data_IF_552820958430
#
_entry.id   IF_552820958430
#
_cell.length_a   1.000
_cell.length_b   1.000
_cell.length_c   1.000
_cell.angle_alpha   90.00
_cell.angle_beta   90.00
_cell.angle_gamma   90.00
#
_symmetry.space_group_name_H-M   'P 1'
#
loop_
_entity.id
_entity.type
_entity.pdbx_description
1 polymer ?
#
# COMPACT_ATOMS: atom_id res chain seq x y z
N UNK A 1 -1.09 53.66 26.48
CA UNK A 1 -2.24 53.46 26.01
C UNK A 1 -2.78 54.65 24.52
N UNK A 2 -2.67 53.67 23.49
CA UNK A 2 -2.63 54.44 22.16
C UNK A 2 -4.54 54.66 22.13
N UNK A 3 -5.01 55.96 21.59
CA UNK A 3 -6.24 55.88 21.20
C UNK A 3 -6.58 55.24 20.46
N UNK A 4 -7.17 53.87 20.08
CA UNK A 4 -7.78 53.09 18.74
C UNK A 4 -8.38 53.86 17.98
N UNK A 5 -8.25 54.42 17.34
CA UNK A 5 -9.71 54.85 16.06
C UNK A 5 -10.63 53.77 15.91
N UNK A 6 -12.02 53.80 16.43
CA UNK A 6 -12.80 52.67 16.22
C UNK A 6 -12.91 52.69 14.19
N UNK A 7 -12.92 51.97 13.42
CA UNK A 7 -13.26 51.30 12.20
C UNK A 7 -12.01 50.79 11.76
N UNK A 8 -11.20 50.69 12.05
CA UNK A 8 -9.59 49.96 11.06
C UNK A 8 -9.92 48.58 11.45
N UNK A 9 -9.76 47.98 10.43
CA UNK A 9 -9.97 45.93 10.40
C UNK A 9 -8.47 46.05 11.24
N UNK A 10 -8.52 45.06 12.21
CA UNK A 10 -7.56 44.44 12.96
C UNK A 10 -6.58 43.43 11.74
N UNK A 11 -5.33 43.61 11.42
CA UNK A 11 -4.73 42.73 10.38
C UNK A 11 -3.95 41.80 11.29
N UNK A 12 -4.28 40.55 10.97
CA UNK A 12 -3.54 39.43 11.41
C UNK A 12 -2.16 39.21 11.16
N UNK A 13 -1.63 39.82 10.32
CA UNK A 13 -0.26 40.00 9.29
C UNK A 13 0.18 41.49 9.39
N UNK A 14 1.31 41.48 8.99
CA UNK A 14 2.09 43.11 8.67
C UNK A 14 2.80 41.90 7.12
N UNK A 15 2.46 43.11 6.55
CA UNK A 15 3.34 42.75 5.02
C UNK A 15 4.69 42.99 5.35
N UNK A 16 5.35 42.63 5.01
CA UNK A 16 6.74 42.18 4.03
C UNK A 16 7.10 42.21 3.04
N UNK A 17 8.38 42.85 2.28
CA UNK A 17 9.08 42.81 0.87
C UNK A 17 10.36 41.76 1.12
N UNK A 18 9.97 40.90 -0.18
CA UNK A 18 10.93 40.07 -0.26
C UNK A 18 11.86 40.95 -0.85
N UNK A 19 13.54 40.99 -0.35
CA UNK A 19 14.73 41.71 -1.20
C UNK A 19 15.58 40.94 -1.90
N UNK A 20 15.74 39.95 -1.40
CA UNK A 20 16.89 38.90 -2.27
C UNK A 20 17.02 37.35 -1.53
N UNK A 21 18.07 36.87 -2.48
CA UNK A 21 19.22 35.35 -1.13
C UNK A 21 19.67 36.21 -0.70
N UNK A 22 20.27 35.72 0.71
CA UNK A 22 21.60 35.89 1.06
C UNK A 22 22.76 36.02 0.17
N UNK A 23 22.97 36.73 0.18
CA UNK A 23 24.61 36.96 -1.09
C UNK A 23 25.88 36.67 -0.15
N UNK A 24 26.86 36.49 -0.63
CA UNK A 24 28.42 36.95 -0.36
C UNK A 24 29.00 37.56 -1.45
N UNK A 25 30.33 37.78 -1.20
CA UNK A 25 31.08 38.46 -2.33
C UNK A 25 30.79 38.11 -4.17
N UNK A 26 30.76 36.54 -3.88
CA UNK A 26 30.77 35.98 -5.24
C UNK A 26 29.58 34.92 -4.82
N UNK A 27 28.84 34.17 -3.86
CA UNK A 27 27.83 33.56 -3.69
C UNK A 27 26.62 34.08 -3.98
N UNK A 28 25.46 33.36 -4.26
CA UNK A 28 24.27 33.70 -3.64
C UNK A 28 23.84 32.11 -2.83
N UNK A 29 22.80 32.32 -1.94
CA UNK A 29 22.23 31.01 -1.26
C UNK A 29 20.67 31.31 -1.21
N UNK A 30 20.22 30.59 -2.14
CA UNK A 30 18.79 30.44 -2.50
C UNK A 30 17.79 30.06 -1.09
N UNK A 31 18.02 29.12 -0.23
CA UNK A 31 17.44 28.57 0.56
C UNK A 31 17.28 29.54 1.79
N UNK A 32 17.95 30.78 1.84
CA UNK A 32 17.74 31.95 2.63
C UNK A 32 17.29 33.33 1.98
N UNK A 33 16.36 33.78 2.19
CA UNK A 33 15.49 34.74 1.27
C UNK A 33 16.02 35.83 2.67
N UNK A 34 16.20 37.39 2.49
CA UNK A 34 16.23 38.37 2.78
C UNK A 34 14.96 39.16 2.99
N UNK A 35 14.27 39.60 3.74
CA UNK A 35 13.17 40.23 3.79
C UNK A 35 12.53 41.78 4.73
N UNK A 36 12.18 42.58 4.08
CA UNK A 36 12.36 44.02 5.33
C UNK A 36 10.87 43.65 5.23
N UNK A 37 10.63 43.70 6.81
CA UNK A 37 9.24 43.84 7.18
C UNK A 37 8.59 45.77 7.42
N UNK A 38 7.04 45.60 7.06
CA UNK A 38 7.00 46.77 6.99
C UNK A 38 7.13 47.63 8.80
N UNK A 39 7.09 48.94 8.85
CA UNK A 39 7.55 48.98 10.44
C UNK A 39 8.76 48.71 11.40
N UNK A 40 9.27 47.18 10.48
CA UNK A 40 9.93 47.28 11.60
C UNK A 40 11.61 47.70 11.08
N UNK A 41 12.52 48.38 11.76
CA UNK A 41 13.42 49.14 11.19
C UNK A 41 15.30 48.67 11.81
N UNK A 42 14.80 48.37 13.94
CA UNK A 42 15.92 48.07 14.21
C UNK A 42 15.81 46.44 14.39
N UNK A 43 17.30 45.81 14.75
CA UNK A 43 17.53 44.64 15.09
C UNK A 43 16.93 43.85 16.21
N UNK A 44 16.26 45.06 17.53
CA UNK A 44 15.47 44.27 18.07
C UNK A 44 14.09 44.26 18.20
N UNK A 45 13.46 45.01 17.34
CA UNK A 45 12.27 44.75 16.67
C UNK A 45 11.96 43.53 15.58
N UNK A 46 13.11 42.99 15.38
CA UNK A 46 13.16 41.98 14.79
C UNK A 46 13.09 40.49 15.37
N UNK A 47 13.57 40.65 16.61
CA UNK A 47 13.40 39.51 17.58
C UNK A 47 11.71 38.99 17.70
N UNK A 48 11.19 39.71 18.22
CA UNK A 48 10.27 39.54 17.80
C UNK A 48 9.12 38.74 16.74
N UNK A 49 9.46 38.95 15.66
CA UNK A 49 8.96 38.41 14.37
C UNK A 49 9.65 36.95 14.22
N UNK A 50 10.82 36.34 15.12
CA UNK A 50 11.66 35.02 15.20
C UNK A 50 10.72 34.15 14.86
N UNK A 51 10.92 32.91 14.37
CA UNK A 51 9.82 31.61 14.49
C UNK A 51 8.17 32.15 13.71
N UNK A 52 7.75 33.57 13.81
CA UNK A 52 6.34 33.46 13.00
C UNK A 52 6.56 33.19 11.77
N UNK A 53 5.25 32.67 11.20
CA UNK A 53 5.45 32.28 10.01
C UNK A 53 5.01 32.93 8.67
N UNK A 54 5.58 32.70 7.61
CA UNK A 54 5.05 33.93 6.69
C UNK A 54 4.82 33.13 5.62
N UNK A 55 3.92 33.45 4.16
CA UNK A 55 3.74 33.51 3.13
C UNK A 55 3.71 34.15 2.10
N UNK A 56 4.35 33.71 0.82
CA UNK A 56 4.38 34.38 -0.46
C UNK A 56 3.21 33.55 -1.24
N UNK A 57 2.30 34.73 -1.73
CA UNK A 57 1.10 34.50 -2.56
C UNK A 57 1.35 35.06 -3.62
N UNK A 58 1.08 34.34 -4.71
CA UNK A 58 1.10 34.56 -6.29
C UNK A 58 0.22 33.69 -7.19
N UNK A 59 -0.12 34.53 -8.12
CA UNK A 59 -1.07 34.11 -9.41
C UNK A 59 -0.39 33.27 -10.40
N UNK A 60 -0.65 32.24 -10.58
CA UNK A 60 -0.29 31.22 -11.69
C UNK A 60 -1.60 30.90 -13.06
N UNK A 61 -0.67 30.70 -13.93
CA UNK A 61 -1.52 30.85 -15.03
C UNK A 61 -2.35 29.63 -14.62
N UNK A 62 -1.68 28.29 -14.48
CA UNK A 62 -2.34 27.06 -14.92
C UNK A 62 -3.46 26.89 -13.37
N UNK A 63 -4.94 26.65 -13.21
CA UNK A 63 -5.41 26.16 -12.54
C UNK A 63 -5.54 25.27 -11.56
N UNK A 64 -5.12 25.10 -10.50
CA UNK A 64 -5.08 24.08 -9.43
C UNK A 64 -5.44 23.97 -8.58
N UNK A 65 -6.23 22.79 -8.16
CA UNK A 65 -7.29 22.93 -6.88
C UNK A 65 -8.65 23.79 -6.79
N UNK A 66 -9.15 24.35 -8.20
CA UNK A 66 -9.88 25.60 -7.97
C UNK A 66 -9.41 27.10 -7.84
N UNK A 67 -8.35 26.88 -8.05
CA UNK A 67 -7.71 28.56 -7.64
C UNK A 67 -6.61 28.85 -8.40
N UNK A 68 -6.55 29.98 -8.94
CA UNK A 68 -4.91 30.23 -9.69
C UNK A 68 -4.42 30.52 -8.49
N UNK A 69 -4.45 30.93 -7.51
CA UNK A 69 -3.18 31.34 -6.16
C UNK A 69 -2.50 30.07 -5.85
N UNK A 70 -1.57 30.84 -5.45
CA UNK A 70 -0.26 29.65 -5.06
C UNK A 70 0.13 30.24 -4.20
N UNK A 71 0.83 29.44 -3.25
CA UNK A 71 1.05 30.06 -1.67
C UNK A 71 2.59 29.29 -1.50
N UNK A 72 3.50 30.19 -1.34
CA UNK A 72 4.76 29.56 -0.83
C UNK A 72 4.93 29.60 0.81
N UNK A 73 4.66 28.77 1.75
CA UNK A 73 4.83 29.51 2.87
C UNK A 73 6.80 29.35 3.64
N UNK A 74 6.88 29.81 4.21
CA UNK A 74 8.20 29.76 4.90
C UNK A 74 7.78 30.30 6.49
N UNK A 75 9.01 31.04 7.24
CA UNK A 75 9.27 31.10 8.70
C UNK A 75 10.80 32.13 8.51
N UNK A 76 10.11 33.14 9.56
CA UNK A 76 11.42 34.28 9.94
C UNK A 76 12.01 32.88 10.64
N UNK A 77 13.66 33.38 10.58
CA UNK A 77 14.54 32.54 11.57
C UNK A 77 15.28 33.63 12.15
N UNK A 78 15.98 34.25 11.53
CA UNK A 78 16.69 35.59 12.63
C UNK A 78 17.00 37.26 11.87
N UNK A 79 17.47 37.76 12.45
CA UNK A 79 17.51 39.11 12.31
C UNK A 79 18.89 38.92 11.04
N UNK A 80 18.92 40.16 10.47
CA UNK A 80 19.92 40.11 8.92
C UNK A 80 20.27 41.52 9.28
N UNK A 81 21.33 41.66 9.97
CA UNK A 81 22.04 43.30 9.95
C UNK A 81 21.24 43.98 11.07
N UNK A 82 21.26 45.24 11.22
CA UNK A 82 21.17 46.05 12.16
C UNK A 82 19.82 47.38 11.52
N UNK A 83 19.31 46.77 10.00
CA UNK A 83 18.35 47.52 9.69
C UNK A 83 16.78 47.18 9.90
N UNK A 84 16.77 46.06 10.18
CA UNK A 84 15.34 45.45 10.45
C UNK A 84 15.19 44.57 9.28
N UNK A 85 15.83 44.33 8.63
CA UNK A 85 15.78 43.12 7.84
C UNK A 85 16.23 41.61 8.32
N UNK A 86 15.13 40.75 7.72
CA UNK A 86 14.77 39.78 8.29
C UNK A 86 15.43 38.41 7.02
N UNK A 87 15.92 37.57 7.91
CA UNK A 87 16.20 36.00 7.28
C UNK A 87 14.81 34.93 7.11
N UNK A 88 14.36 34.44 6.31
CA UNK A 88 13.50 33.46 6.21
C UNK A 88 13.84 32.29 5.63
N UNK A 89 13.57 31.16 5.82
CA UNK A 89 13.57 29.92 5.27
C UNK A 89 12.05 29.50 4.61
N UNK A 90 12.05 29.72 3.51
CA UNK A 90 10.62 28.92 2.31
C UNK A 90 10.89 27.13 2.33
N UNK A 91 9.60 26.66 2.20
CA UNK A 91 9.64 25.36 2.47
C UNK A 91 10.28 25.04 0.59
N UNK A 92 10.05 25.96 0.24
CA UNK A 92 10.63 25.79 -1.19
C UNK A 92 11.32 27.17 -1.84
N UNK A 93 12.70 26.94 -2.54
CA UNK A 93 12.91 28.17 -3.16
C UNK A 93 11.91 29.20 -4.06
N UNK A 94 12.07 30.54 -3.67
CA UNK A 94 11.10 31.13 -4.64
C UNK A 94 11.39 31.54 -5.81
N UNK A 95 10.92 31.88 -6.57
CA UNK A 95 10.74 31.81 -8.01
C UNK A 95 11.44 33.46 -8.33
N UNK A 96 12.46 33.63 -9.36
CA UNK A 96 12.72 35.04 -9.39
C UNK A 96 12.08 36.17 -9.58
N UNK A 97 10.44 35.98 -10.03
CA UNK A 97 9.54 37.07 -9.57
C UNK A 97 9.08 37.45 -8.22
N UNK A 98 9.60 36.84 -7.42
CA UNK A 98 9.33 37.04 -6.09
C UNK A 98 10.33 38.19 -5.48
N UNK A 99 11.14 38.89 -6.11
CA UNK A 99 12.14 39.98 -5.54
C UNK A 99 11.22 41.25 -5.69
N UNK A 100 11.49 41.84 -4.59
CA UNK A 100 10.91 43.02 -4.84
C UNK A 100 8.90 42.90 -4.34
N UNK A 101 8.49 41.70 -4.38
CA UNK A 101 7.39 41.22 -4.01
C UNK A 101 6.40 41.19 -2.79
N UNK A 102 5.51 41.21 -2.52
CA UNK A 102 5.09 41.52 -1.21
C UNK A 102 4.74 40.39 -0.65
N UNK A 103 5.27 40.07 0.53
CA UNK A 103 4.99 39.02 1.65
C UNK A 103 4.10 38.94 2.76
N UNK A 104 3.39 38.01 3.01
CA UNK A 104 2.52 38.45 4.68
C UNK A 104 3.25 37.33 5.54
N UNK A 105 3.43 38.07 6.77
CA UNK A 105 3.98 37.81 8.37
C UNK A 105 2.96 37.75 9.20
N UNK A 106 2.97 36.37 9.60
CA UNK A 106 1.42 36.57 10.55
C UNK A 106 2.30 36.94 11.88
N UNK A 107 0.83 37.69 12.58
CA UNK A 107 1.33 38.08 14.03
C UNK A 107 1.56 37.13 15.17
N UNK A 108 0.62 36.01 14.73
CA UNK A 108 0.85 34.64 15.82
C UNK A 108 1.81 33.84 15.77
N UNK A 109 1.98 33.15 17.16
CA UNK A 109 2.91 31.72 17.58
C UNK A 109 2.53 30.65 17.27
N UNK A 110 3.23 30.05 16.08
CA UNK A 110 2.44 28.36 16.13
C UNK A 110 3.30 27.49 16.88
N UNK A 111 2.55 27.69 17.86
CA UNK A 111 3.24 26.88 19.04
C UNK A 111 1.84 25.92 19.53
N UNK A 112 0.94 26.43 19.14
CA UNK A 112 -0.62 25.36 19.69
C UNK A 112 -1.41 25.51 18.41
N UNK A 113 -1.31 23.89 18.12
CA UNK A 113 -2.06 23.13 17.04
C UNK A 113 -4.05 23.90 18.02
N UNK A 114 -4.08 24.78 17.17
CA UNK A 114 -5.37 25.56 17.37
C UNK A 114 -6.66 24.43 16.89
N UNK A 115 -7.53 23.87 17.96
CA UNK A 115 -8.28 22.88 17.62
C UNK A 115 -9.17 23.03 16.84
N UNK A 116 -9.62 24.36 16.70
CA UNK A 116 -10.85 24.46 15.64
C UNK A 116 -10.29 25.16 14.25
N UNK A 117 -10.32 24.91 13.14
CA UNK A 117 -9.89 25.74 11.90
C UNK A 117 -10.90 26.72 11.59
N UNK A 118 -12.25 26.62 12.18
CA UNK A 118 -13.55 27.28 11.98
C UNK A 118 -13.55 28.89 12.25
N UNK A 119 -12.41 29.08 13.94
CA UNK A 119 -12.64 30.61 14.66
C UNK A 119 -11.71 31.28 13.14
N UNK A 120 -10.30 30.63 12.70
CA UNK A 120 -9.51 31.60 11.93
C UNK A 120 -10.16 31.67 10.61
N UNK A 121 -11.70 30.83 10.23
CA UNK A 121 -12.40 31.57 9.46
C UNK A 121 -13.08 33.22 9.48
N UNK A 122 -13.78 33.26 10.50
CA UNK A 122 -14.64 34.06 11.13
C UNK A 122 -13.60 35.37 11.23
N UNK A 123 -12.38 35.37 11.68
CA UNK A 123 -11.40 36.46 11.90
C UNK A 123 -11.10 37.12 10.55
N UNK A 124 -10.71 35.83 9.34
CA UNK A 124 -10.19 36.42 7.95
C UNK A 124 -10.81 36.57 6.60
N UNK A 125 -12.51 36.53 7.13
CA UNK A 125 -13.58 36.24 5.81
C UNK A 125 -13.39 38.07 5.71
N UNK A 126 -13.49 38.99 6.12
CA UNK A 126 -13.58 40.06 5.85
C UNK A 126 -13.93 41.23 4.85
N UNK A 127 -12.17 41.06 4.22
CA UNK A 127 -11.49 42.07 3.05
C UNK A 127 -11.03 41.91 2.11
N UNK A 128 -10.15 39.98 1.96
CA UNK A 128 -9.48 40.25 0.76
C UNK A 128 -9.70 37.92 0.87
N UNK A 129 -10.44 38.04 -0.21
CA UNK A 129 -11.33 36.84 -0.95
C UNK A 129 -9.96 35.70 -1.47
N UNK A 130 -9.06 36.42 -1.65
CA UNK A 130 -7.86 35.51 -2.35
C UNK A 130 -7.05 34.99 -0.98
N UNK A 131 -7.42 35.67 -0.21
CA UNK A 131 -6.10 35.23 1.05
C UNK A 131 -6.99 34.17 1.96
N UNK A 132 -8.25 34.51 2.22
CA UNK A 132 -8.92 33.17 2.79
C UNK A 132 -9.11 32.48 2.07
N UNK A 133 -9.71 32.37 0.68
CA UNK A 133 -9.63 31.28 0.26
C UNK A 133 -8.24 30.28 -0.27
N UNK A 134 -7.05 30.93 0.14
CA UNK A 134 -5.87 30.13 0.02
C UNK A 134 -5.40 29.32 1.31
N UNK A 135 -5.58 29.95 2.45
CA UNK A 135 -6.03 29.72 4.19
C UNK A 135 -6.69 28.24 3.64
N UNK A 136 -8.12 28.65 3.14
CA UNK A 136 -8.94 27.64 3.45
C UNK A 136 -8.70 26.37 2.87
N UNK A 137 -7.79 26.66 1.29
CA UNK A 137 -7.55 25.73 0.68
C UNK A 137 -6.32 24.64 1.16
N UNK A 138 -5.23 25.60 2.01
CA UNK A 138 -4.59 25.20 2.78
C UNK A 138 -4.99 23.64 3.75
N UNK A 139 -5.84 24.54 5.12
CA UNK A 139 -6.14 23.87 6.07
C UNK A 139 -6.97 22.50 5.57
N UNK A 140 -8.16 23.07 4.87
CA UNK A 140 -8.68 22.03 3.95
C UNK A 140 -7.46 20.92 3.48
N UNK A 141 -6.47 21.16 2.51
CA UNK A 141 -5.44 19.75 2.34
C UNK A 141 -5.19 19.29 3.15
N UNK A 142 -4.74 19.88 4.63
CA UNK A 142 -3.82 18.59 6.07
C UNK A 142 -4.69 18.53 6.53
N UNK A 143 -6.01 18.83 6.72
CA UNK A 143 -7.11 17.81 7.37
C UNK A 143 -7.16 16.53 5.90
N UNK A 144 -7.61 16.65 5.06
CA UNK A 144 -7.77 16.17 3.86
C UNK A 144 -7.00 14.89 4.17
N UNK A 145 -5.33 15.38 4.13
CA UNK A 145 -4.26 14.49 4.31
C UNK A 145 -4.05 13.89 5.60
N UNK A 146 -4.45 14.26 6.59
CA UNK A 146 -4.32 13.12 8.05
C UNK A 146 -5.24 12.51 8.29
N UNK A 147 -6.63 12.75 7.90
CA UNK A 147 -7.60 11.75 7.32
C UNK A 147 -7.34 10.63 7.03
N UNK A 148 -6.46 11.19 5.54
CA UNK A 148 -6.68 10.35 4.24
C UNK A 148 -5.58 8.97 5.05
N UNK A 149 -4.58 9.73 5.74
CA UNK A 149 -2.93 8.93 6.32
C UNK A 149 -3.83 7.94 7.11
N UNK A 150 -4.80 8.40 8.86
CA UNK A 150 -5.18 7.35 8.94
C UNK A 150 -6.13 6.51 8.43
N UNK A 151 -6.82 6.76 7.54
CA UNK A 151 -7.92 5.76 6.71
C UNK A 151 -7.13 4.74 6.05
N UNK A 152 -5.49 5.56 5.91
CA UNK A 152 -4.91 4.55 4.71
C UNK A 152 -4.39 3.17 5.70
N UNK A 153 -3.81 3.68 6.79
CA UNK A 153 -3.21 2.98 7.88
C UNK A 153 -4.24 2.19 8.15
N UNK A 154 -5.44 2.38 8.51
CA UNK A 154 -6.89 1.25 8.58
C UNK A 154 -6.84 0.24 8.28
N UNK A 155 -6.55 0.55 6.86
CA UNK A 155 -6.93 0.00 5.93
C UNK A 155 -5.91 -1.52 5.66
N UNK A 156 -4.58 -0.88 5.70
CA UNK A 156 -3.11 -1.90 5.73
C UNK A 156 -3.72 -3.21 6.85
N UNK A 157 -3.93 -2.29 8.62
CA UNK A 157 -4.10 -2.73 9.25
C UNK A 157 -5.08 -3.61 8.96
N UNK A 158 -6.40 -3.98 8.65
CA UNK A 158 -7.58 -5.10 8.26
C UNK A 158 -6.89 -5.65 7.38
N UNK A 159 -6.33 -5.32 6.02
CA UNK A 159 -5.63 -5.88 5.40
C UNK A 159 -4.66 -7.34 6.33
N UNK A 160 -4.12 -7.23 6.61
CA UNK A 160 -2.98 -7.99 7.64
C UNK A 160 -4.02 -8.40 8.55
N UNK A 161 -5.06 -8.43 8.94
CA UNK A 161 -5.65 -8.65 10.23
C UNK A 161 -6.46 -9.60 9.40
N UNK A 162 -7.25 -9.72 8.73
CA UNK A 162 -7.80 -10.36 7.89
C UNK A 162 -7.26 -11.73 6.78
N UNK A 163 -5.76 -11.18 6.73
CA UNK A 163 -5.05 -12.28 6.31
C UNK A 163 -4.09 -13.43 7.72
N UNK A 164 -4.28 -12.84 8.58
CA UNK A 164 -3.67 -13.73 9.63
C UNK A 164 -4.50 -14.59 10.19
N UNK A 165 -5.98 -13.56 10.28
CA UNK A 165 -7.27 -14.70 10.48
C UNK A 165 -7.70 -15.73 9.58
N UNK A 166 -7.57 -15.79 8.61
CA UNK A 166 -7.79 -16.41 7.57
C UNK A 166 -6.67 -17.75 8.10
N UNK A 167 -5.51 -17.03 7.78
CA UNK A 167 -4.31 -18.05 8.54
C UNK A 167 -4.74 -19.28 9.54
N UNK A 168 -4.80 -18.44 10.83
CA UNK A 168 -4.74 -18.74 12.22
C UNK A 168 -6.33 -19.96 11.66
N UNK A 169 -7.62 -19.52 11.48
CA UNK A 169 -8.34 -20.49 11.47
C UNK A 169 -8.28 -21.62 10.65
N UNK A 170 -7.28 -21.26 9.22
CA UNK A 170 -7.08 -22.40 8.71
C UNK A 170 -6.37 -23.63 9.53
N UNK A 171 -5.23 -22.40 9.90
CA UNK A 171 -4.50 -23.71 11.11
C UNK A 171 -5.34 -24.54 12.24
N UNK A 172 -6.32 -23.81 12.57
CA UNK A 172 -7.27 -24.39 13.33
C UNK A 172 -8.29 -25.51 13.03
N UNK A 173 -8.67 -25.15 12.00
CA UNK A 173 -9.81 -26.19 11.69
C UNK A 173 -9.11 -27.63 10.60
N UNK A 174 -7.79 -27.20 10.26
CA UNK A 174 -6.96 -28.35 9.80
C UNK A 174 -6.22 -29.16 10.42
N UNK A 175 -5.99 -28.71 11.82
CA UNK A 175 -4.68 -29.26 12.96
C UNK A 175 -5.40 -29.28 13.84
N UNK A 176 -6.29 -28.75 14.34
CA UNK A 176 -7.15 -29.03 15.96
C UNK A 176 -8.09 -29.27 15.84
N UNK A 177 -9.31 -29.27 14.83
CA UNK A 177 -10.79 -29.23 15.09
C UNK A 177 -11.19 -30.56 14.00
N UNK A 178 -9.91 -31.06 13.53
CA UNK A 178 -10.22 -32.69 12.67
C UNK A 178 -10.59 -32.54 11.22
N UNK A 179 -10.93 -31.25 11.09
CA UNK A 179 -11.09 -30.86 9.61
C UNK A 179 -9.85 -30.86 8.60
N UNK A 180 -9.46 -32.12 7.94
CA UNK A 180 -8.46 -32.34 7.18
C UNK A 180 -8.35 -32.28 6.01
N UNK A 181 -9.43 -31.21 5.15
CA UNK A 181 -9.90 -31.01 3.76
C UNK A 181 -9.31 -29.55 3.39
N UNK A 182 -8.17 -29.16 3.10
CA UNK A 182 -7.71 -28.11 2.29
C UNK A 182 -8.23 -27.52 1.14
N UNK A 183 -8.40 -28.78 -0.01
CA UNK A 183 -9.14 -28.36 -0.99
C UNK A 183 -10.61 -28.03 -0.84
N UNK A 184 -11.56 -28.86 -0.25
CA UNK A 184 -12.97 -28.41 0.20
C UNK A 184 -13.02 -26.90 1.00
N UNK A 185 -11.66 -26.77 1.82
CA UNK A 185 -11.90 -25.49 2.41
C UNK A 185 -11.60 -23.94 1.48
N UNK A 186 -11.11 -24.19 0.50
CA UNK A 186 -10.62 -23.56 -0.77
C UNK A 186 -12.12 -23.39 -1.38
N UNK A 187 -12.28 -23.96 -2.07
CA UNK A 187 -13.66 -24.08 -2.24
C UNK A 187 -15.08 -23.83 -1.39
N UNK A 188 -15.00 -23.76 -0.26
CA UNK A 188 -16.13 -23.41 0.54
C UNK A 188 -15.71 -21.65 0.78
N UNK A 189 -14.55 -21.05 0.30
CA UNK A 189 -13.78 -20.07 0.26
C UNK A 189 -14.13 -18.87 -0.99
N UNK A 190 -14.02 -19.91 -1.95
CA UNK A 190 -14.28 -19.13 -3.64
C UNK A 190 -16.04 -19.54 -3.73
N UNK A 191 -16.46 -20.15 -3.42
CA UNK A 191 -18.16 -20.23 -3.23
C UNK A 191 -18.47 -18.59 -2.31
N UNK A 192 -18.15 -18.74 -1.41
CA UNK A 192 -18.43 -17.50 -0.48
C UNK A 192 -17.54 -15.88 -0.78
N UNK A 193 -16.58 -16.15 -1.75
CA UNK A 193 -16.44 -14.88 -2.82
C UNK A 193 -17.23 -14.74 -3.78
N UNK A 194 -17.80 -15.62 -4.62
CA UNK A 194 -18.75 -15.53 -5.41
C UNK A 194 -20.03 -15.16 -5.37
N UNK A 195 -20.50 -15.55 -4.05
CA UNK A 195 -21.64 -15.13 -3.22
C UNK A 195 -21.70 -13.78 -2.75
N UNK A 196 -20.77 -12.67 -1.99
CA UNK A 196 -20.49 -12.19 -1.09
C UNK A 196 -20.24 -10.72 -2.32
N UNK A 197 -19.49 -11.47 -3.34
CA UNK A 197 -19.01 -10.82 -4.33
C UNK A 197 -20.49 -10.17 -5.05
N UNK A 198 -21.21 -11.12 -5.25
CA UNK A 198 -22.42 -10.80 -6.46
C UNK A 198 -23.22 -9.91 -5.70
N UNK A 199 -23.61 -10.33 -4.09
CA UNK A 199 -24.24 -8.95 -3.01
C UNK A 199 -23.74 -7.83 -2.73
N UNK A 200 -22.44 -7.60 -2.92
CA UNK A 200 -21.79 -6.41 -2.97
C UNK A 200 -21.64 -5.82 -4.05
N UNK A 201 -21.74 -6.15 -4.88
CA UNK A 201 -21.68 -5.24 -7.01
C UNK A 201 -23.39 -5.10 -6.62
N UNK A 202 -24.44 -6.25 -6.76
CA UNK A 202 -25.62 -6.10 -7.31
C UNK A 202 -26.32 -5.18 -6.28
N UNK A 203 -26.39 -5.65 -4.72
CA UNK A 203 -27.30 -5.28 -3.84
C UNK A 203 -26.76 -3.79 -3.56
N UNK A 204 -25.39 -4.10 -2.85
CA UNK A 204 -24.51 -2.50 -2.09
C UNK A 204 -24.19 -1.80 -3.05
N UNK A 205 -24.16 -2.22 -4.42
CA UNK A 205 -23.53 -1.39 -5.30
C UNK A 205 -22.46 -0.65 -5.09
N UNK A 206 -21.60 -1.01 -4.47
CA UNK A 206 -20.10 -0.65 -4.00
C UNK A 206 -19.35 -0.65 -5.17
N UNK A 207 -19.26 -1.21 -6.40
CA UNK A 207 -18.75 -1.19 -7.64
C UNK A 207 -19.56 -1.55 -8.69
N UNK A 208 -19.71 -0.90 -9.82
CA UNK A 208 -20.17 -0.72 -11.15
C UNK A 208 -19.97 -1.86 -11.60
N UNK A 209 -21.56 -2.75 -11.56
CA UNK A 209 -21.50 -4.02 -12.79
C UNK A 209 -20.44 -4.24 -13.69
N UNK A 210 -19.64 -4.72 -13.84
CA UNK A 210 -18.73 -4.72 -15.28
C UNK A 210 -18.78 -6.30 -16.32
N UNK A 211 -19.63 -6.00 -17.35
CA UNK A 211 -19.73 -6.78 -18.32
C UNK A 211 -18.72 -7.55 -19.05
N UNK A 212 -18.37 -8.39 -19.62
CA UNK A 212 -17.80 -9.57 -19.96
C UNK A 212 -17.97 -9.00 -21.12
N UNK A 213 -16.58 -7.97 -21.89
CA UNK A 213 -17.21 -7.47 -23.33
C UNK A 213 -16.28 -8.38 -24.42
N UNK A 214 -15.52 -9.44 -24.04
CA UNK A 214 -15.34 -10.15 -25.39
C UNK A 214 -15.00 -12.17 -25.01
N UNK A 215 -15.07 -12.61 -25.88
CA UNK A 215 -14.62 -14.36 -25.77
C UNK A 215 -13.14 -14.27 -24.63
N UNK A 216 -12.53 -13.66 -25.47
CA UNK A 216 -10.94 -13.03 -25.17
C UNK A 216 -10.61 -13.05 -23.54
N UNK A 217 -11.80 -12.31 -23.05
CA UNK A 217 -11.69 -11.81 -22.15
C UNK A 217 -11.94 -12.96 -21.05
N UNK A 218 -13.22 -13.45 -21.44
CA UNK A 218 -13.59 -14.64 -20.62
C UNK A 218 -12.42 -15.60 -20.73
N UNK A 219 -12.04 -16.03 -21.54
CA UNK A 219 -10.70 -17.02 -21.98
C UNK A 219 -9.90 -16.75 -20.47
N UNK A 220 -9.36 -15.60 -20.65
CA UNK A 220 -8.10 -15.17 -20.20
C UNK A 220 -9.15 -15.58 -18.02
N UNK A 221 -10.12 -14.91 -17.84
CA UNK A 221 -10.22 -15.21 -16.56
C UNK A 221 -10.31 -17.00 -16.40
N UNK A 222 -10.88 -17.40 -17.23
CA UNK A 222 -11.12 -19.50 -17.30
C UNK A 222 -9.45 -19.37 -16.92
N UNK A 223 -9.10 -19.25 -17.57
CA UNK A 223 -7.40 -19.57 -17.72
C UNK A 223 -6.99 -18.89 -16.03
N UNK A 224 -7.33 -17.66 -15.94
CA UNK A 224 -6.65 -17.34 -14.42
C UNK A 224 -7.44 -18.68 -13.20
N UNK A 225 -8.41 -18.86 -13.35
CA UNK A 225 -9.27 -19.52 -12.58
C UNK A 225 -8.52 -20.95 -12.28
N UNK A 226 -8.63 -21.60 -13.90
CA UNK A 226 -7.30 -22.93 -14.00
C UNK A 226 -6.22 -22.96 -13.36
N UNK A 227 -5.32 -22.02 -13.52
CA UNK A 227 -4.08 -21.84 -12.74
C UNK A 227 -4.08 -21.55 -11.48
N UNK A 228 -4.84 -20.53 -10.69
CA UNK A 228 -5.57 -20.90 -9.38
C UNK A 228 -5.54 -22.51 -9.13
N UNK A 229 -6.29 -22.86 -9.61
CA UNK A 229 -6.87 -24.19 -8.80
C UNK A 229 -5.68 -25.54 -8.98
N UNK A 230 -5.36 -25.41 -10.21
CA UNK A 230 -3.19 -26.02 -10.04
C UNK A 230 -2.71 -25.66 -9.41
N UNK A 231 -2.56 -24.36 -8.83
CA UNK A 231 -1.67 -23.93 -8.27
C UNK A 231 -1.97 -24.46 -6.27
N UNK A 232 -3.60 -24.48 -6.34
CA UNK A 232 -4.02 -25.01 -4.61
C UNK A 232 -3.82 -26.37 -4.95
N UNK A 233 -4.28 -27.03 -5.83
CA UNK A 233 -3.69 -28.60 -5.90
C UNK A 233 -2.61 -29.02 -5.49
N UNK A 234 -1.71 -28.26 -6.40
CA UNK A 234 -0.13 -28.95 -6.38
C UNK A 234 0.21 -28.70 -5.15
N UNK A 235 0.41 -27.28 -4.58
CA UNK A 235 0.13 -27.09 -3.46
C UNK A 235 -0.02 -27.60 -1.63
N UNK A 236 -0.73 -28.57 -2.23
CA UNK A 236 -1.87 -29.40 -0.94
C UNK A 236 -1.14 -30.87 -1.46
N UNK A 237 -0.61 -31.07 -2.07
CA UNK A 237 0.11 -32.33 -2.81
C UNK A 237 1.25 -32.03 -1.97
N UNK A 238 2.16 -31.26 -2.56
CA UNK A 238 3.35 -30.79 -2.56
C UNK A 238 4.09 -30.95 -0.50
N UNK A 239 2.81 -30.51 0.28
CA UNK A 239 3.20 -30.31 1.80
C UNK A 239 2.32 -31.96 2.21
N UNK A 240 2.13 -33.01 1.74
CA UNK A 240 1.81 -34.42 2.02
C UNK A 240 3.58 -34.74 1.66
N UNK A 241 4.36 -34.45 1.14
CA UNK A 241 5.70 -34.99 1.21
C UNK A 241 6.90 -33.99 1.39
N UNK A 242 6.58 -32.83 1.84
CA UNK A 242 7.64 -31.80 2.06
C UNK A 242 6.98 -31.22 3.17
N UNK A 243 8.03 -30.66 4.53
CA UNK A 243 7.78 -30.20 5.41
C UNK A 243 7.23 -28.68 5.18
N UNK A 244 6.57 -27.59 6.22
CA UNK A 244 6.42 -26.79 5.87
C UNK A 244 7.37 -25.53 5.63
N UNK A 245 8.34 -25.53 6.38
CA UNK A 245 9.42 -24.53 6.07
C UNK A 245 10.12 -24.60 4.67
N UNK A 246 10.11 -26.15 4.16
CA UNK A 246 10.74 -26.44 2.97
C UNK A 246 9.83 -25.50 1.97
N UNK A 247 8.40 -26.40 1.85
CA UNK A 247 7.57 -25.79 0.91
C UNK A 247 7.41 -24.30 1.10
N UNK A 248 7.66 -23.30 2.25
CA UNK A 248 7.74 -21.96 2.21
C UNK A 248 9.06 -21.07 1.24
N UNK A 249 10.18 -21.51 1.93
CA UNK A 249 11.10 -21.94 0.80
C UNK A 249 11.09 -21.76 -0.56
N UNK A 250 10.80 -22.33 -1.21
CA UNK A 250 10.50 -23.01 -2.59
C UNK A 250 9.46 -21.74 -2.66
N UNK A 251 8.38 -21.70 -2.36
CA UNK A 251 7.22 -20.55 -2.53
C UNK A 251 7.88 -18.80 -2.26
N UNK A 252 8.74 -18.57 -1.49
CA UNK A 252 9.80 -17.65 -1.87
C UNK A 252 10.28 -16.98 -3.34
N UNK A 253 10.50 -18.32 -3.93
CA UNK A 253 10.74 -17.73 -5.21
C UNK A 253 9.93 -17.03 -6.23
N UNK A 254 8.52 -17.38 -5.91
CA UNK A 254 7.68 -16.93 -6.85
C UNK A 254 7.64 -15.12 -7.35
N UNK A 255 8.83 -14.49 -6.76
CA UNK A 255 8.98 -13.29 -7.82
C UNK A 255 9.88 -13.94 -8.76
N UNK A 256 10.77 -15.05 -8.77
CA UNK A 256 11.58 -15.46 -10.25
C UNK A 256 10.85 -16.02 -10.95
N UNK A 257 10.03 -16.73 -11.19
CA UNK A 257 8.63 -16.84 -11.54
C UNK A 257 7.63 -15.95 -12.28
N UNK A 258 7.41 -14.76 -11.99
CA UNK A 258 7.05 -13.76 -11.99
C UNK A 258 7.78 -13.23 -12.37
N UNK A 259 8.49 -12.86 -12.89
CA UNK A 259 9.59 -11.91 -13.54
C UNK A 259 9.87 -12.39 -15.08
N UNK A 260 9.81 -13.72 -14.93
CA UNK A 260 9.74 -14.96 -16.27
C UNK A 260 8.64 -14.57 -17.14
N UNK A 261 7.37 -15.17 -16.04
CA UNK A 261 5.99 -14.76 -17.30
C UNK A 261 5.78 -13.82 -17.24
N UNK A 262 6.14 -12.48 -16.38
CA UNK A 262 6.07 -11.01 -16.80
C UNK A 262 6.21 -11.04 -17.77
N UNK A 263 7.40 -11.02 -18.58
CA UNK A 263 8.49 -10.98 -19.55
C UNK A 263 8.05 -11.76 -20.52
N UNK A 264 7.43 -13.32 -20.22
CA UNK A 264 6.87 -13.82 -21.81
C UNK A 264 5.79 -13.38 -22.41
N UNK A 265 4.65 -12.61 -21.00
CA UNK A 265 3.37 -12.67 -21.24
C UNK A 265 2.89 -10.89 -21.42
N UNK A 266 3.80 -10.12 -21.27
CA UNK A 266 4.09 -8.72 -21.51
C UNK A 266 4.85 -8.08 -22.65
N UNK A 267 6.13 -9.15 -23.00
CA UNK A 267 7.50 -8.70 -23.25
C UNK A 267 7.89 -7.29 -22.98
N UNK A 268 7.94 -7.14 -21.90
CA UNK A 268 8.36 -5.97 -21.28
C UNK A 268 9.27 -6.60 -20.50
N UNK A 269 11.12 -6.02 -20.22
CA UNK A 269 11.65 -5.98 -19.28
C UNK A 269 11.56 -5.41 -17.93
N UNK A 270 12.27 -6.21 -17.02
CA UNK A 270 12.08 -5.62 -15.82
C UNK A 270 13.42 -4.79 -15.77
N UNK A 271 13.75 -3.93 -14.53
CA UNK A 271 15.20 -3.83 -14.77
C UNK A 271 16.15 -4.83 -14.40
N UNK A 272 16.72 -4.71 -15.05
CA UNK A 272 18.18 -5.53 -14.58
C UNK A 272 18.52 -5.96 -13.38
N UNK A 273 18.84 -4.90 -12.12
CA UNK A 273 18.88 -5.00 -10.80
C UNK A 273 17.67 -6.09 -10.34
N UNK A 274 16.97 -5.88 -10.84
CA UNK A 274 15.54 -6.67 -10.63
C UNK A 274 16.19 -8.58 -10.58
N UNK A 275 16.85 -8.85 -11.98
CA UNK A 275 16.94 -9.52 -12.00
C UNK A 275 18.38 -10.38 -10.93
N UNK A 276 19.22 -9.11 -11.48
CA UNK A 276 20.33 -9.90 -10.19
C UNK A 276 20.14 -10.45 -8.66
N UNK A 277 18.77 -9.94 -8.40
CA UNK A 277 18.03 -9.59 -6.97
C UNK A 277 17.65 -11.45 -7.04
N UNK A 278 17.62 -11.82 -7.97
CA UNK A 278 16.37 -13.16 -7.99
C UNK A 278 18.02 -14.50 -7.84
N UNK A 279 19.23 -14.19 -8.21
CA UNK A 279 20.03 -14.67 -8.17
C UNK A 279 20.39 -15.61 -6.58
N UNK A 280 20.15 -15.14 -5.54
CA UNK A 280 20.30 -15.26 -4.43
C UNK A 280 18.93 -15.74 -4.16
N UNK A 281 18.13 -15.37 -4.79
CA UNK A 281 16.61 -16.76 -3.97
C UNK A 281 16.60 -18.03 -4.41
N UNK A 282 16.85 -17.60 -5.67
CA UNK A 282 17.22 -19.12 -6.43
C UNK A 282 17.99 -20.44 -5.99
N UNK A 283 19.33 -19.60 -5.95
CA UNK A 283 20.69 -20.37 -5.17
C UNK A 283 20.37 -20.97 -3.52
N UNK A 284 19.50 -20.42 -2.84
CA UNK A 284 19.25 -20.41 -1.52
C UNK A 284 18.48 -21.62 -1.42
N UNK A 285 17.49 -21.69 -2.87
CA UNK A 285 16.60 -23.07 -2.67
C UNK A 285 17.30 -23.81 -3.26
N UNK A 286 18.01 -23.92 -4.21
CA UNK A 286 18.48 -25.69 -4.53
C UNK A 286 19.48 -25.55 -3.26
N UNK A 287 20.40 -24.87 -2.69
CA UNK A 287 21.40 -25.25 -1.43
C UNK A 287 20.72 -25.84 -0.49
N UNK A 288 19.41 -24.74 0.04
CA UNK A 288 18.30 -26.08 0.32
C UNK A 288 17.71 -26.97 0.22
N UNK A 289 17.62 -27.22 -0.81
CA UNK A 289 16.93 -28.36 -1.29
C UNK A 289 18.10 -29.85 -0.71
N UNK A 290 19.44 -29.66 -1.50
CA UNK A 290 20.56 -30.36 -1.15
C UNK A 290 21.22 -30.31 0.23
N UNK A 291 20.32 -29.89 1.09
CA UNK A 291 20.34 -29.52 2.43
C UNK A 291 19.22 -30.87 3.55
N UNK A 292 18.08 -30.65 2.61
CA UNK A 292 16.93 -31.47 3.19
C UNK A 292 16.79 -32.97 3.63
N UNK A 293 16.69 -33.18 4.98
CA UNK A 293 16.63 -34.51 5.17
C UNK A 293 15.17 -35.56 4.83
N UNK A 294 14.30 -35.15 4.75
CA UNK A 294 13.07 -35.28 4.02
C UNK A 294 13.08 -34.98 2.86
N UNK A 295 14.00 -34.43 1.61
CA UNK A 295 13.72 -34.33 0.45
C UNK A 295 12.44 -35.24 -0.54
N UNK A 296 11.98 -35.18 -0.68
CA UNK A 296 10.84 -36.27 -2.03
C UNK A 296 10.83 -35.20 -3.10
N UNK A 297 11.35 -35.91 -4.17
CA UNK A 297 11.57 -35.47 -5.63
C UNK A 297 10.15 -35.02 -5.99
N UNK A 298 9.56 -35.92 -6.24
CA UNK A 298 7.78 -35.78 -6.73
C UNK A 298 7.08 -34.50 -5.53
N UNK A 299 7.47 -34.21 -4.52
CA UNK A 299 6.69 -33.04 -3.41
C UNK A 299 7.37 -31.97 -3.89
N UNK A 300 8.81 -31.59 -4.01
CA UNK A 300 9.37 -30.82 -4.69
C UNK A 300 8.88 -30.66 -6.03
N UNK A 301 9.09 -30.97 -7.29
CA UNK A 301 8.16 -30.83 -8.62
C UNK A 301 6.96 -30.43 -8.58
N UNK A 302 6.41 -30.84 -7.61
CA UNK A 302 4.45 -30.30 -7.23
C UNK A 302 4.71 -28.90 -6.48
N UNK A 303 5.54 -28.89 -5.59
CA UNK A 303 5.85 -26.85 -4.91
C UNK A 303 6.39 -26.33 -5.97
N UNK A 304 7.13 -26.86 -6.85
CA UNK A 304 7.72 -25.71 -7.83
C UNK A 304 6.26 -25.49 -8.76
N UNK A 305 5.76 -26.57 -9.34
CA UNK A 305 4.74 -26.38 -9.79
C UNK A 305 3.72 -25.30 -9.50
N UNK A 306 3.40 -25.73 -8.43
CA UNK A 306 2.16 -24.54 -7.50
C UNK A 306 2.88 -23.18 -7.72
N UNK A 307 4.44 -23.08 -7.45
CA UNK A 307 4.74 -21.53 -7.01
C UNK A 307 4.74 -20.92 -8.52
N UNK A 308 5.24 -21.82 -9.70
CA UNK A 308 5.18 -21.19 -10.78
C UNK A 308 3.42 -20.59 -11.22
N UNK A 309 2.96 -21.70 -10.81
CA UNK A 309 0.98 -21.42 -11.27
C UNK A 309 0.95 -20.16 -10.60
N UNK A 310 1.09 -20.29 -9.37
CA UNK A 310 0.91 -18.39 -8.51
C UNK A 310 1.11 -17.57 -8.64
N UNK A 311 2.33 -17.91 -9.32
CA UNK A 311 3.06 -17.03 -10.13
C UNK A 311 3.07 -15.88 -11.25
N UNK A 312 2.05 -17.66 -12.31
CA UNK A 312 1.53 -17.04 -13.35
C UNK A 312 0.03 -16.77 -13.42
N UNK A 313 -0.41 -17.07 -11.86
CA UNK A 313 -1.95 -16.51 -11.47
C UNK A 313 -1.68 -15.29 -11.60
N UNK A 314 -0.68 -14.27 -10.71
CA UNK A 314 -0.42 -13.19 -10.40
C UNK A 314 -0.24 -12.36 -11.55
N UNK A 315 0.40 -12.76 -12.60
CA UNK A 315 0.43 -12.36 -13.57
C UNK A 315 -0.64 -12.12 -14.52
N UNK A 316 -1.16 -13.39 -14.91
CA UNK A 316 -2.71 -12.95 -15.85
C UNK A 316 -3.80 -12.06 -14.65
N UNK A 317 -3.50 -12.14 -13.51
CA UNK A 317 -4.21 -11.27 -13.13
C UNK A 317 -4.09 -9.65 -12.88
N UNK A 318 -2.87 -9.72 -12.59
CA UNK A 318 -2.36 -8.02 -13.16
C UNK A 318 -2.74 -7.41 -14.55
N UNK A 319 -2.66 -8.26 -15.11
CA UNK A 319 -3.12 -8.55 -17.19
C UNK A 319 -4.38 -7.51 -16.66
N UNK A 320 -5.45 -8.45 -16.23
CA UNK A 320 -6.89 -7.94 -16.46
C UNK A 320 -7.27 -7.24 -15.62
N UNK A 321 -6.45 -6.30 -14.34
CA UNK A 321 -6.36 -5.65 -14.19
C UNK A 321 -5.81 -3.93 -14.39
N UNK A 322 -4.98 -4.13 -15.29
CA UNK A 322 -4.03 -3.10 -15.65
C UNK A 322 -4.50 -2.77 -17.45
N UNK A 323 -5.04 -4.12 -18.27
CA UNK A 323 -4.98 -3.70 -19.67
C UNK A 323 -6.28 -2.66 -19.77
N UNK A 324 -5.38 -1.63 -20.63
CA UNK A 324 -6.52 -0.55 -21.73
C UNK A 324 -7.52 -1.56 -22.70
N UNK A 325 -8.48 -1.08 -22.59
CA UNK A 325 -9.83 -1.62 -23.33
C UNK A 325 -10.44 -2.88 -22.50
N UNK A 326 -9.92 -3.79 -21.90
CA UNK A 326 -10.34 -5.16 -21.22
C UNK A 326 -10.34 -4.60 -19.67
N UNK A 327 -9.80 -3.66 -18.85
CA UNK A 327 -10.11 -3.27 -17.24
C UNK A 327 -10.94 -4.29 -16.56
N UNK A 328 -10.46 -4.80 -15.84
CA UNK A 328 -12.14 -5.63 -14.49
C UNK A 328 -11.43 -5.01 -13.36
N UNK A 329 -12.55 -4.14 -12.24
CA UNK A 329 -12.19 -4.20 -10.88
C UNK A 329 -12.15 -5.67 -10.75
N UNK A 330 -11.03 -5.37 -9.44
CA UNK A 330 -10.72 -6.69 -8.66
C UNK A 330 -12.01 -7.43 -8.02
N UNK A 331 -13.23 -6.44 -7.83
CA UNK A 331 -14.45 -7.13 -7.37
C UNK A 331 -15.24 -8.21 -8.57
N UNK A 332 -15.27 -7.39 -9.18
CA UNK A 332 -16.23 -7.88 -10.80
C UNK A 332 -15.15 -9.03 -11.24
N UNK A 333 -13.53 -9.36 -11.00
CA UNK A 333 -12.79 -10.21 -11.34
C UNK A 333 -12.97 -11.21 -10.38
N UNK A 334 -13.13 -11.18 -8.84
CA UNK A 334 -13.30 -12.07 -8.29
C UNK A 334 -14.77 -12.88 -8.41
N UNK A 335 -15.89 -11.70 -8.78
CA UNK A 335 -16.65 -12.69 -8.93
C UNK A 335 -17.40 -13.47 -10.14
N UNK A 336 -16.95 -12.87 -11.27
CA UNK A 336 -16.48 -13.87 -12.25
C UNK A 336 -15.30 -15.30 -12.25
N UNK A 337 -14.08 -15.13 -11.66
CA UNK A 337 -13.36 -16.11 -11.72
C UNK A 337 -13.65 -17.40 -9.96
N UNK A 338 -14.37 -16.76 -9.09
CA UNK A 338 -14.41 -17.59 -8.44
C UNK A 338 -15.24 -18.62 -8.20
N UNK A 339 -16.31 -18.52 -9.19
CA UNK A 339 -17.38 -19.70 -9.58
C UNK A 339 -17.02 -20.56 -10.61
N UNK A 340 -16.37 -20.28 -11.30
CA UNK A 340 -15.48 -20.75 -12.57
C UNK A 340 -13.92 -22.04 -11.69
N UNK A 341 -13.74 -20.94 -10.81
CA UNK A 341 -12.46 -22.26 -9.70
C UNK A 341 -13.14 -23.20 -8.61
N UNK A 342 -14.78 -23.05 -8.27
CA UNK A 342 -15.48 -24.08 -7.36
C UNK A 342 -15.63 -25.16 -8.61
N UNK A 343 -16.21 -25.20 -10.05
CA UNK A 343 -16.26 -25.58 -10.95
C UNK A 343 -15.31 -26.49 -10.90
N UNK A 344 -13.54 -26.31 -11.21
CA UNK A 344 -12.68 -26.43 -11.26
C UNK A 344 -12.36 -27.50 -10.23
N UNK A 345 -12.45 -26.92 -9.15
CA UNK A 345 -12.07 -27.27 -7.40
C UNK A 345 -13.09 -29.08 -6.86
N UNK A 346 -13.96 -29.15 -7.71
CA UNK A 346 -15.28 -29.56 -7.05
C UNK A 346 -14.59 -31.62 -7.58
N UNK A 347 -13.82 -31.42 -8.59
CA UNK A 347 -13.44 -32.82 -9.19
C UNK A 347 -12.36 -33.11 -8.50
N UNK A 348 -11.58 -32.00 -8.18
CA UNK A 348 -9.98 -32.32 -7.22
C UNK A 348 -10.45 -32.89 -5.66
N UNK A 349 -11.48 -32.16 -5.28
CA UNK A 349 -11.73 -32.41 -4.10
C UNK A 349 -12.35 -34.15 -3.60
N UNK A 350 -13.56 -34.05 -5.06
CA UNK A 350 -14.17 -35.37 -4.98
C UNK A 350 -13.01 -36.69 -4.82
N UNK A 351 -11.71 -36.79 -5.85
CA UNK A 351 -10.75 -37.63 -5.83
C UNK A 351 -9.86 -37.27 -5.18
N UNK A 352 -8.94 -36.56 -4.50
CA UNK A 352 -8.38 -36.57 -3.19
C UNK A 352 -8.63 -36.44 -1.99
N UNK A 353 -9.92 -36.05 -1.57
CA UNK A 353 -10.54 -35.64 -0.65
C UNK A 353 -11.47 -36.64 0.07
N UNK A 354 -11.68 -37.98 0.51
CA UNK A 354 -12.53 -39.15 0.17
C UNK A 354 -13.70 -38.67 1.28
N UNK A 355 -14.70 -38.60 1.10
CA UNK A 355 -16.48 -38.86 1.60
C UNK A 355 -15.75 -37.37 2.60
N UNK A 356 -15.78 -36.57 1.99
CA UNK A 356 -15.44 -34.85 2.40
C UNK A 356 -16.81 -34.08 2.79
N UNK A 357 -17.67 -34.79 1.84
CA UNK A 357 -19.38 -34.05 2.72
C UNK A 357 -19.79 -34.75 3.53
N UNK A 358 -19.57 -36.52 3.77
CA UNK A 358 -20.53 -37.10 4.51
C UNK A 358 -19.25 -36.88 6.16
N UNK A 359 -17.88 -36.96 5.98
CA UNK A 359 -17.00 -36.33 6.92
C UNK A 359 -17.79 -35.21 7.67
N UNK A 360 -17.82 -33.48 6.92
CA UNK A 360 -18.52 -32.31 7.48
C UNK A 360 -19.59 -32.55 7.79
N UNK A 361 -20.54 -33.27 7.29
CA UNK A 361 -22.23 -33.62 7.93
C UNK A 361 -21.92 -34.14 9.46
N UNK A 362 -21.25 -34.92 9.50
CA UNK A 362 -21.08 -35.83 10.65
C UNK A 362 -20.07 -34.97 11.79
N UNK A 363 -19.31 -34.24 11.13
CA UNK A 363 -18.75 -33.16 12.09
C UNK A 363 -19.92 -32.10 12.58
N UNK A 364 -20.75 -31.80 11.68
CA UNK A 364 -21.72 -31.01 11.79
C UNK A 364 -22.90 -31.15 12.48
N UNK A 365 -23.29 -32.63 12.81
CA UNK A 365 -24.06 -33.45 13.58
C UNK A 365 -23.76 -33.47 14.84
N UNK A 366 -22.33 -33.40 15.19
CA UNK A 366 -21.47 -33.77 16.65
C UNK A 366 -21.46 -32.07 16.85
N UNK A 367 -20.93 -31.15 16.27
CA UNK A 367 -20.68 -29.82 16.64
C UNK A 367 -21.04 -29.10 15.74
N UNK A 368 -22.05 -28.60 15.95
CA UNK A 368 -22.86 -27.28 14.79
C UNK A 368 -22.30 -26.18 14.37
N UNK A 369 -21.09 -25.82 15.50
CA UNK A 369 -20.32 -24.39 15.28
C UNK A 369 -19.09 -24.79 14.34
N UNK A 370 -18.66 -26.34 13.66
CA UNK A 370 -18.36 -26.09 12.14
C UNK A 370 -18.40 -25.33 11.11
N UNK A 371 -20.01 -25.34 11.17
CA UNK A 371 -20.72 -25.05 10.17
C UNK A 371 -20.44 -23.13 10.39
N UNK A 372 -20.30 -22.61 11.32
CA UNK A 372 -20.05 -21.40 11.98
C UNK A 372 -18.47 -20.85 11.45
N UNK A 373 -17.62 -21.68 11.82
CA UNK A 373 -15.95 -21.78 11.74
C UNK A 373 -16.13 -21.35 10.08
N UNK A 374 -16.91 -22.86 9.16
CA UNK A 374 -16.59 -22.51 8.09
C UNK A 374 -16.82 -21.40 7.43
N UNK A 375 -18.19 -20.45 7.87
CA UNK A 375 -19.07 -19.66 6.94
C UNK A 375 -18.02 -18.47 7.46
N UNK A 376 -17.61 -18.24 8.57
CA UNK A 376 -16.59 -17.13 9.36
C UNK A 376 -15.63 -17.20 8.56
N UNK A 377 -14.54 -18.56 8.20
CA UNK A 377 -13.32 -18.42 7.76
C UNK A 377 -13.57 -17.94 5.95
N UNK A 378 -14.34 -18.31 5.55
CA UNK A 378 -14.84 -18.34 4.05
C UNK A 378 -15.01 -16.55 4.16
N UNK A 379 -16.37 -16.16 4.92
CA UNK A 379 -16.63 -14.95 5.31
C UNK A 379 -14.58 -13.62 5.27
N UNK A 380 -13.99 -14.23 5.77
CA UNK A 380 -12.43 -13.45 6.07
C UNK A 380 -11.71 -13.27 4.88
N UNK A 381 -11.75 -14.95 4.18
CA UNK A 381 -11.27 -14.97 2.78
C UNK A 381 -11.98 -14.10 1.82
N UNK A 382 -13.27 -13.81 1.86
CA UNK A 382 -13.60 -12.43 0.94
C UNK A 382 -13.02 -11.39 1.06
N UNK A 383 -12.99 -10.82 2.66
CA UNK A 383 -12.72 -9.33 3.36
C UNK A 383 -11.55 -9.62 3.10
N UNK A 384 -10.10 -10.48 3.03
CA UNK A 384 -8.93 -10.37 2.21
C UNK A 384 -9.04 -10.33 0.89
N UNK A 385 -10.12 -10.45 -0.12
CA UNK A 385 -10.22 -9.94 -1.48
C UNK A 385 -10.56 -8.40 -1.25
N UNK A 386 -11.71 -7.84 -0.56
CA UNK A 386 -12.33 -6.28 -0.40
C UNK A 386 -11.36 -6.02 0.08
N UNK A 387 -10.01 -6.07 1.11
CA UNK A 387 -9.40 -5.24 1.30
C UNK A 387 -7.81 -5.00 0.59
N UNK A 388 -8.06 -6.11 0.21
CA UNK A 388 -6.75 -6.11 -1.25
C UNK A 388 -7.08 -5.03 -2.49
N UNK A 389 -8.43 -4.86 -2.48
CA UNK A 389 -9.11 -4.08 -3.48
C UNK A 389 -8.60 -2.51 -2.99
N UNK A 390 -9.21 -2.30 -1.51
CA UNK A 390 -9.19 -1.19 -1.15
C UNK A 390 -7.71 -0.05 -0.73
N UNK A 391 -6.71 -1.30 -0.18
CA UNK A 391 -5.61 -1.26 -0.05
C UNK A 391 -5.02 -0.38 -1.41
N UNK A 392 -5.37 -1.56 -2.40
CA UNK A 392 -5.14 -1.19 -4.16
C UNK A 392 -5.08 0.24 -4.31
N UNK A 393 -6.39 0.79 -4.08
CA UNK A 393 -7.40 1.87 -4.67
C UNK A 393 -6.29 3.12 -4.12
N UNK A 394 -6.26 2.27 -2.81
CA UNK A 394 -5.31 4.14 -1.63
C UNK A 394 -4.18 4.00 -1.86
N UNK A 395 -2.94 3.08 -2.32
CA UNK A 395 -1.83 3.35 -2.50
C UNK A 395 -1.14 3.21 -3.56
N UNK A 396 -0.90 1.24 -3.58
CA UNK A 396 -0.77 1.21 -4.88
C UNK A 396 -0.41 -0.56 -4.88
N UNK A 397 -0.63 -1.08 -5.98
CA UNK A 397 -0.38 -2.53 -6.60
C UNK A 397 0.87 -2.71 -5.71
N UNK A 398 1.89 -1.96 -5.92
CA UNK A 398 3.72 -2.61 -5.77
C UNK A 398 3.80 -2.22 -4.07
N UNK A 399 2.98 -1.76 -3.01
CA UNK A 399 2.88 -1.62 -1.51
C UNK A 399 2.51 -3.19 -1.50
N UNK A 400 0.76 -3.66 -2.12
CA UNK A 400 0.60 -4.93 -1.37
C UNK A 400 1.61 -6.25 -1.69
N UNK A 401 2.49 -5.90 -3.31
CA UNK A 401 3.30 -6.96 -3.29
C UNK A 401 4.61 -6.90 -2.29
N UNK A 402 5.31 -5.81 -2.22
CA UNK A 402 6.28 -6.00 -1.24
C UNK A 402 5.40 -6.24 0.47
N UNK A 403 4.56 -5.88 1.12
CA UNK A 403 4.09 -6.78 2.32
C UNK A 403 3.71 -7.91 2.05
N UNK A 404 3.45 -8.35 0.76
CA UNK A 404 3.39 -10.07 0.61
C UNK A 404 4.61 -10.71 0.78
N UNK A 405 5.70 -10.24 0.14
CA UNK A 405 6.72 -10.99 0.06
C UNK A 405 7.58 -10.64 1.51
N UNK A 406 7.30 -10.02 2.18
CA UNK A 406 7.88 -9.63 3.85
C UNK A 406 7.16 -10.68 4.88
N UNK A 407 5.82 -11.12 4.13
CA UNK A 407 4.79 -11.80 5.02
C UNK A 407 5.50 -13.24 4.71
N UNK A 408 6.20 -13.51 3.45
CA UNK A 408 6.21 -14.56 2.98
C UNK A 408 7.93 -14.75 3.24
N UNK A 409 8.69 -13.94 3.79
CA UNK A 409 9.97 -14.35 4.27
C UNK A 409 9.91 -14.44 5.75
N UNK A 410 8.92 -13.82 6.46
CA UNK A 410 8.45 -14.29 7.93
C UNK A 410 8.09 -15.27 8.24
N UNK A 411 6.89 -16.14 7.15
CA UNK A 411 6.83 -17.17 7.20
C UNK A 411 7.56 -18.24 7.30
N UNK A 412 8.54 -18.43 7.01
CA UNK A 412 9.50 -19.15 6.27
C UNK A 412 10.48 -19.42 7.79
N UNK A 413 10.87 -18.22 8.27
CA UNK A 413 11.34 -18.38 9.54
C UNK A 413 10.12 -18.65 10.90
N UNK A 414 9.49 -18.41 11.22
CA UNK A 414 8.09 -18.40 12.11
C UNK A 414 7.98 -20.27 11.56
N UNK A 415 8.17 -20.89 10.26
CA UNK A 415 7.69 -22.38 10.44
C UNK A 415 8.77 -22.78 11.20
N UNK A 416 10.44 -22.31 10.95
CA UNK A 416 11.67 -23.17 11.06
C UNK A 416 11.11 -23.04 12.86
N UNK A 417 10.53 -22.35 13.27
CA UNK A 417 11.10 -22.23 15.02
C UNK A 417 9.89 -22.77 15.53
N UNK A 418 8.73 -22.77 14.94
CA UNK A 418 7.93 -23.69 15.64
C UNK A 418 7.52 -25.32 15.12
N UNK A 419 8.04 -25.44 13.96
CA UNK A 419 8.05 -27.11 13.88
C UNK A 419 9.00 -27.81 14.06
N UNK A 420 9.91 -26.98 14.42
CA UNK A 420 11.23 -27.88 14.92
C UNK A 420 11.99 -28.62 13.82
N UNK A 421 11.69 -29.04 12.53
CA UNK A 421 11.95 -29.89 11.97
C UNK A 421 13.58 -30.29 12.08
N UNK A 422 14.35 -30.91 11.67
CA UNK A 422 15.43 -31.46 11.50
C UNK A 422 16.11 -30.83 10.47
N UNK A 423 16.29 -29.48 10.46
CA UNK A 423 17.43 -28.79 9.14
C UNK A 423 18.46 -28.66 9.44
N UNK A 424 19.10 -29.21 8.29
CA UNK A 424 20.96 -29.31 8.32
C UNK A 424 21.45 -28.01 8.41
N UNK A 425 22.81 -27.93 8.54
CA UNK A 425 23.29 -26.87 8.45
C UNK A 425 23.59 -26.11 6.93
N UNK A 426 23.49 -26.74 6.11
CA UNK A 426 23.34 -26.48 4.71
C UNK A 426 22.29 -26.14 4.51
N UNK A 427 20.92 -26.37 5.30
CA UNK A 427 19.63 -26.31 4.94
C UNK A 427 19.76 -25.23 5.80
N UNK A 428 19.79 -24.70 6.72
CA UNK A 428 19.89 -22.89 7.13
C UNK A 428 20.35 -22.59 6.46
N UNK A 429 21.43 -22.72 5.96
CA UNK A 429 22.36 -21.51 5.08
C UNK A 429 21.52 -21.21 3.85
N UNK A 430 20.92 -22.22 2.99
CA UNK A 430 19.78 -22.39 2.19
C UNK A 430 18.09 -20.97 2.16
N UNK A 431 17.86 -21.47 3.27
CA UNK A 431 16.63 -20.84 3.77
C UNK A 431 17.18 -18.96 3.91
N UNK A 432 18.52 -19.03 4.40
CA UNK A 432 19.11 -17.47 4.97
C UNK A 432 19.82 -16.66 3.98
N UNK A 433 19.77 -17.89 2.64
CA UNK A 433 19.98 -16.85 1.40
C UNK A 433 19.02 -16.46 0.70
N UNK A 434 17.85 -17.65 0.70
CA UNK A 434 16.46 -17.02 0.14
C UNK A 434 16.07 -15.94 0.95
N UNK A 435 15.63 -16.16 2.13
CA UNK A 435 15.36 -14.75 2.80
C UNK A 435 16.39 -13.65 2.31
N UNK A 436 17.20 -13.40 2.49
CA UNK A 436 18.16 -12.29 2.00
C UNK A 436 18.01 -12.10 0.56
N UNK A 437 17.85 -13.30 -0.62
CA UNK A 437 17.58 -12.55 -1.71
C UNK A 437 16.11 -11.78 -1.90
N UNK A 438 15.38 -12.45 -1.45
CA UNK A 438 14.05 -11.51 -0.93
C UNK A 438 13.45 -10.27 -0.46
N UNK A 439 14.78 -9.80 0.41
CA UNK A 439 15.17 -8.70 1.47
C UNK A 439 15.04 -7.87 -0.21
N UNK A 440 16.40 -8.07 -0.43
CA UNK A 440 16.95 -7.43 -1.86
C UNK A 440 15.78 -6.77 -2.92
N UNK A 441 15.11 -7.87 -3.40
CA UNK A 441 14.45 -8.34 -4.51
C UNK A 441 13.01 -6.83 -4.12
N UNK A 442 12.84 -6.96 -2.92
CA UNK A 442 11.84 -5.59 -2.23
C UNK A 442 12.28 -4.58 -2.27
N UNK A 443 13.46 -4.69 -1.97
CA UNK A 443 14.08 -3.13 -2.10
C UNK A 443 14.25 -2.54 -3.75
N UNK A 444 15.27 -3.61 -4.62
CA UNK A 444 15.66 -3.30 -5.59
C UNK A 444 13.83 -3.12 -6.34
N UNK A 445 12.95 -3.57 -6.04
CA UNK A 445 11.76 -3.13 -6.69
C UNK A 445 10.91 -1.73 -6.46
N UNK A 446 11.44 -1.43 -5.26
CA UNK A 446 11.08 0.13 -4.48
C UNK A 446 11.69 0.92 -5.16
N UNK A 447 13.32 0.73 -5.76
CA UNK A 447 13.97 1.86 -6.18
C UNK A 447 14.23 2.07 -7.35
N UNK A 448 13.22 1.19 -8.25
CA UNK A 448 13.33 1.24 -10.04
C UNK A 448 12.12 1.60 -10.15
N UNK A 449 11.49 2.64 -9.56
CA UNK A 449 10.32 3.82 -9.70
C UNK A 449 10.93 5.15 -9.13
#
# INVERSE_FOLDING_TARGET
MVKGRQGERVRLYVRGTILGYKRSKSNQYPNTSLLQIEGVNTKDDVAWYAGKRLAYIYKAKVKKNGSHYRCIWGKVTRPHGNSGVVRAKFKSNLPPKSMGARVRVFMYPTGTTFSNPLLLFSLCSYRDPHSAESLQIYTKKTTMKNTSRLFTIGLVTAWYSSNIGVLLLNKYLLSNYGFKYPIFLTMCHMTACSLLSYVAIAWMKMVPMQTIRSRQQFFKITALSLVFCVSVVFGNISLRFLPVSFNQAIGATTPFFTAVFAYLMTLKREAWLTYVTLIPVVTGVIIASGGEPSFHLFGFIMCVAATAARALKSVLQGILLSSEGEKLNSMNLLLYMAPIAVVFLLPATLLMEDNVVGITLALARDDIKIIWYLLFNSSLAYFVNLTNFLVTKHTSALTLQVLGNAKGAVAVVVSILIFRNPVSVTGMLGYALTVFGVILYSEAKKRSK
#
